data_IF_619524659273
#
_entry.id   IF_619524659273
#
_cell.length_a   1.000
_cell.length_b   1.000
_cell.length_c   1.000
_cell.angle_alpha   90.00
_cell.angle_beta   90.00
_cell.angle_gamma   90.00
#
_symmetry.space_group_name_H-M   'P 1'
#
loop_
_entity.id
_entity.type
_entity.pdbx_description
1 polymer ?
#
# COMPACT_ATOMS: atom_id res chain seq x y z
N UNK A 1 5.96 -9.80 31.86
CA UNK A 1 7.11 -10.40 30.63
C UNK A 1 6.42 -11.81 29.84
N UNK A 2 6.02 -11.26 28.56
CA UNK A 2 5.14 -12.33 27.90
C UNK A 2 6.61 -12.50 26.63
N UNK A 3 6.58 -13.69 26.69
CA UNK A 3 7.49 -14.37 25.34
C UNK A 3 6.83 -14.10 23.78
N UNK A 4 7.73 -13.35 23.01
CA UNK A 4 7.06 -12.84 21.55
C UNK A 4 7.61 -14.30 20.42
N UNK A 5 6.23 -15.16 20.01
CA UNK A 5 6.47 -15.93 19.01
C UNK A 5 6.85 -15.21 17.90
N UNK A 6 7.34 -15.07 17.21
CA UNK A 6 8.00 -14.47 16.13
C UNK A 6 7.27 -14.97 14.71
N UNK A 7 5.87 -14.47 14.40
CA UNK A 7 5.41 -15.27 13.31
C UNK A 7 6.00 -14.77 11.96
N UNK A 8 7.16 -15.22 11.32
CA UNK A 8 7.50 -14.76 9.77
C UNK A 8 7.29 -14.79 8.67
N UNK A 9 5.42 -15.34 8.88
CA UNK A 9 5.26 -15.54 7.41
C UNK A 9 4.23 -14.41 7.21
N UNK A 10 4.21 -12.95 8.28
CA UNK A 10 3.22 -11.98 8.02
C UNK A 10 4.02 -10.84 8.37
N UNK A 11 5.32 -10.27 7.72
CA UNK A 11 6.17 -9.22 8.40
C UNK A 11 5.95 -8.02 8.38
N UNK A 12 4.73 -7.76 7.58
CA UNK A 12 3.85 -6.63 7.67
C UNK A 12 2.75 -6.00 8.77
N UNK A 13 2.76 -7.31 9.44
CA UNK A 13 1.37 -7.02 10.44
C UNK A 13 2.57 -6.20 11.87
N UNK A 14 3.95 -6.19 11.90
CA UNK A 14 4.38 -5.97 13.03
C UNK A 14 5.03 -4.04 13.00
N UNK A 15 4.48 -3.64 11.63
CA UNK A 15 4.85 -2.16 11.32
C UNK A 15 3.34 -1.42 12.19
N UNK A 16 2.20 -1.70 12.70
CA UNK A 16 1.15 -1.79 12.86
C UNK A 16 1.26 -1.20 14.65
N UNK A 17 2.46 -0.68 15.36
CA UNK A 17 2.35 -0.25 16.75
C UNK A 17 2.16 0.66 17.08
N UNK A 18 1.53 1.62 16.78
CA UNK A 18 0.45 2.75 17.11
C UNK A 18 -1.08 2.14 16.93
N UNK A 19 -1.67 2.80 17.58
CA UNK A 19 -3.59 3.01 17.98
C UNK A 19 -4.56 2.72 16.90
N UNK A 20 -3.68 2.32 15.38
CA UNK A 20 -4.77 2.32 14.08
C UNK A 20 -5.23 0.30 13.66
N UNK A 21 -5.08 -0.12 14.99
CA UNK A 21 -4.87 -1.98 14.89
C UNK A 21 -5.88 -2.36 13.81
N UNK A 22 -7.31 -1.82 14.43
CA UNK A 22 -8.36 -2.84 13.93
C UNK A 22 -8.55 -2.52 12.41
N UNK A 23 -8.36 -1.06 12.09
CA UNK A 23 -9.13 -0.52 10.87
C UNK A 23 -7.57 -0.78 9.69
N UNK A 24 -6.59 -0.72 9.50
CA UNK A 24 -5.22 -1.15 8.74
C UNK A 24 -5.48 -2.60 9.13
N UNK A 25 -5.70 -3.23 9.47
CA UNK A 25 -5.73 -4.65 9.79
C UNK A 25 -7.69 -5.01 8.91
N UNK A 26 -8.37 -4.63 9.03
CA UNK A 26 -9.54 -4.54 8.32
C UNK A 26 -9.45 -4.22 7.08
N UNK A 27 -8.61 -3.04 6.45
CA UNK A 27 -8.35 -2.37 4.92
C UNK A 27 -7.71 -3.81 4.00
N UNK A 28 -6.45 -4.04 5.24
CA UNK A 28 -5.84 -5.15 4.75
C UNK A 28 -7.18 -6.44 4.34
N UNK A 29 -7.61 -7.11 5.57
CA UNK A 29 -8.69 -7.98 5.29
C UNK A 29 -9.42 -8.21 4.35
N UNK A 30 -9.98 -6.88 4.01
CA UNK A 30 -11.17 -6.50 3.08
C UNK A 30 -10.19 -6.49 1.83
N UNK A 31 -9.23 -6.63 1.56
CA UNK A 31 -8.33 -6.68 0.07
C UNK A 31 -7.85 -8.29 0.53
N UNK A 32 -8.16 -9.02 1.25
CA UNK A 32 -7.19 -10.23 1.70
C UNK A 32 -8.55 -11.28 1.93
N UNK A 33 -9.89 -10.79 1.44
CA UNK A 33 -10.86 -11.69 0.81
C UNK A 33 -10.94 -12.90 -0.34
N UNK A 34 -10.03 -13.40 -0.10
CA UNK A 34 -9.55 -14.65 -1.30
C UNK A 34 -8.20 -15.92 -0.17
N UNK A 35 -8.57 -16.79 0.26
CA UNK A 35 -8.20 -17.75 1.04
C UNK A 35 -6.40 -18.27 -0.37
N UNK A 36 -5.56 -17.74 0.31
CA UNK A 36 -4.30 -18.59 -0.22
C UNK A 36 -3.09 -17.70 0.34
N UNK A 37 -2.54 -17.19 1.45
CA UNK A 37 -1.03 -16.81 1.47
C UNK A 37 -0.53 -17.89 3.04
N UNK A 38 -0.03 -18.78 1.63
CA UNK A 38 1.07 -19.48 2.23
C UNK A 38 2.26 -19.07 1.23
N UNK A 39 3.35 -19.09 1.53
CA UNK A 39 4.50 -19.27 1.51
C UNK A 39 5.79 -18.23 1.46
N UNK A 40 6.59 -18.43 2.61
CA UNK A 40 8.01 -17.99 2.36
C UNK A 40 8.58 -17.71 1.38
N UNK A 41 8.91 -15.86 0.83
CA UNK A 41 9.77 -15.55 0.07
C UNK A 41 11.19 -16.39 -0.46
N UNK A 42 11.14 -17.39 -1.04
CA UNK A 42 12.15 -17.64 -1.79
C UNK A 42 11.88 -16.48 -2.98
N UNK A 43 12.57 -16.02 -3.84
CA UNK A 43 12.12 -15.04 -5.09
C UNK A 43 11.73 -16.14 -6.15
N UNK A 44 11.28 -16.51 -5.68
CA UNK A 44 10.00 -17.42 -7.50
C UNK A 44 10.26 -16.48 -8.58
N UNK A 45 10.63 -16.69 -9.67
CA UNK A 45 10.53 -15.95 -10.69
C UNK A 45 9.21 -16.54 -11.29
N UNK A 46 8.61 -16.52 -10.48
CA UNK A 46 6.78 -16.65 -10.99
C UNK A 46 6.24 -15.66 -11.53
N UNK A 47 5.85 -15.72 -13.13
CA UNK A 47 5.07 -14.71 -13.30
C UNK A 47 3.77 -13.73 -12.30
N UNK A 48 3.88 -13.14 -12.48
CA UNK A 48 2.89 -11.95 -11.26
C UNK A 48 1.47 -11.96 -12.11
N UNK A 49 0.48 -12.54 -11.72
CA UNK A 49 -0.95 -12.62 -11.85
C UNK A 49 -1.05 -10.62 -12.49
N UNK A 50 -1.81 -9.89 -13.00
CA UNK A 50 -2.50 -8.42 -13.41
C UNK A 50 -3.68 -8.49 -11.88
N UNK A 51 -3.84 -9.16 -11.47
CA UNK A 51 -4.68 -8.96 -10.51
C UNK A 51 -4.13 -8.73 -8.98
N UNK A 52 -2.94 -9.60 -9.08
CA UNK A 52 -1.75 -9.26 -8.14
C UNK A 52 -0.72 -8.39 -7.75
N UNK A 53 -0.57 -7.88 -9.18
CA UNK A 53 0.08 -6.53 -9.47
C UNK A 53 -0.99 -5.20 -9.02
N UNK A 54 -2.31 -5.71 -9.52
CA UNK A 54 -3.02 -4.21 -9.26
C UNK A 54 -3.27 -4.06 -7.48
N UNK A 55 -2.79 -4.99 -7.23
CA UNK A 55 -3.41 -5.55 -5.67
C UNK A 55 -2.49 -4.51 -4.48
N UNK A 56 -1.30 -5.14 -5.38
CA UNK A 56 0.28 -4.42 -4.66
C UNK A 56 0.30 -2.82 -4.90
N UNK A 57 -0.33 -2.22 -6.30
CA UNK A 57 -0.39 -1.38 -6.53
C UNK A 57 -1.22 -0.30 -5.22
N UNK A 58 -2.19 -0.92 -5.34
CA UNK A 58 -3.30 -0.47 -3.80
C UNK A 58 -2.58 -0.42 -2.69
N UNK A 59 -1.62 -1.06 -2.06
CA UNK A 59 -1.04 -1.42 -0.73
C UNK A 59 0.19 -0.40 -1.01
N UNK A 60 0.65 -0.43 -2.33
CA UNK A 60 1.16 0.95 -2.35
C UNK A 60 0.68 2.05 -1.92
N UNK A 61 -0.42 2.54 -3.26
CA UNK A 61 -0.92 3.92 -2.53
C UNK A 61 -1.67 4.31 -0.95
N UNK A 62 -1.73 2.64 -0.32
CA UNK A 62 -1.64 2.83 1.42
C UNK A 62 -0.81 2.77 2.22
N UNK A 63 0.36 3.23 1.37
CA UNK A 63 1.72 3.62 1.67
C UNK A 63 2.23 2.02 3.10
N UNK A 64 2.07 1.04 2.24
CA UNK A 64 1.98 -0.58 2.75
C UNK A 64 3.08 -1.14 1.20
N UNK A 65 4.29 -1.51 1.74
CA UNK A 65 5.13 -1.94 0.75
C UNK A 65 5.01 -3.53 0.43
N UNK A 66 5.28 -4.42 -0.60
CA UNK A 66 4.13 -5.48 -1.09
C UNK A 66 5.24 -6.40 -1.87
N UNK A 67 4.99 -7.36 -3.10
CA UNK A 67 5.65 -8.04 -3.86
C UNK A 67 6.03 -7.26 -4.51
N UNK A 68 5.80 -6.40 -5.34
CA UNK A 68 6.19 -5.49 -5.95
C UNK A 68 6.73 -4.33 -5.88
N UNK A 69 6.14 -3.46 -5.22
CA UNK A 69 6.68 -2.49 -5.06
C UNK A 69 7.22 -2.20 -3.17
N UNK A 70 8.68 -1.37 -3.62
CA UNK A 70 9.19 -1.49 -2.00
C UNK A 70 9.48 0.18 -1.60
N UNK A 71 9.40 0.18 -0.27
CA UNK A 71 9.45 1.95 0.06
C UNK A 71 11.22 1.75 0.58
N UNK A 72 11.52 2.89 -0.38
CA UNK A 72 13.10 3.27 0.03
C UNK A 72 13.10 4.60 1.26
N UNK A 73 13.71 3.81 2.76
CA UNK A 73 13.55 5.04 3.69
C UNK A 73 14.55 5.98 3.12
N UNK A 74 15.20 5.91 2.46
CA UNK A 74 16.70 6.85 2.19
C UNK A 74 16.12 8.13 1.49
N UNK A 75 15.20 7.49 0.50
CA UNK A 75 14.62 8.67 -0.54
C UNK A 75 13.66 9.02 -0.42
N UNK A 76 13.17 8.18 0.90
CA UNK A 76 11.36 8.60 0.95
C UNK A 76 10.70 8.29 -0.36
N UNK A 77 11.04 7.50 -0.79
CA UNK A 77 10.05 7.27 -2.07
C UNK A 77 9.81 5.36 -2.05
N UNK A 78 8.56 5.39 -2.65
CA UNK A 78 8.19 3.55 -3.27
C UNK A 78 9.31 3.97 -4.76
N UNK A 79 9.60 2.55 -4.88
CA UNK A 79 10.35 1.85 -6.28
C UNK A 79 9.56 0.44 -6.82
N UNK A 80 9.75 0.28 -7.95
CA UNK A 80 9.32 -0.70 -8.18
C UNK A 80 10.39 -1.05 -8.55
N UNK A 81 10.64 -2.93 -7.67
CA UNK A 81 11.44 -4.02 -7.68
C UNK A 81 11.68 -4.51 -9.53
N UNK A 82 12.78 -4.52 -9.45
CA UNK A 82 13.63 -4.97 -10.42
C UNK A 82 13.11 -6.24 -10.99
N UNK A 83 13.55 -6.48 -12.66
CA UNK A 83 12.56 -8.15 -12.91
C UNK A 83 11.35 -8.59 -12.25
N UNK A 84 10.11 -7.90 -12.28
CA UNK A 84 9.33 -7.72 -12.37
C UNK A 84 8.15 -8.05 -13.79
N UNK A 85 8.12 -9.53 -13.81
CA UNK A 85 7.25 -9.88 -15.06
C UNK A 85 5.70 -10.18 -14.35
N UNK A 86 4.81 -9.18 -15.32
CA UNK A 86 3.64 -9.41 -14.91
C UNK A 86 2.90 -9.72 -16.48
N UNK A 87 2.43 -10.89 -16.63
CA UNK A 87 1.74 -11.62 -17.41
C UNK A 87 0.66 -10.46 -18.23
N UNK A 88 0.81 -11.08 -19.98
CA UNK A 88 0.40 -10.12 -20.54
C UNK A 88 0.87 -8.76 -20.93
N UNK A 89 1.79 -8.23 -20.38
CA UNK A 89 2.33 -6.91 -20.34
C UNK A 89 3.80 -6.89 -20.56
N UNK A 90 4.28 -5.91 -21.45
CA UNK A 90 5.34 -5.75 -21.22
C UNK A 90 6.43 -5.23 -19.71
N UNK A 91 7.77 -5.00 -19.57
CA UNK A 91 8.06 -4.71 -18.23
C UNK A 91 8.00 -2.97 -18.52
N UNK A 92 8.28 -2.35 -19.51
CA UNK A 92 7.74 -1.39 -19.74
C UNK A 92 6.54 -0.82 -19.65
N UNK A 93 5.72 -0.89 -19.99
CA UNK A 93 4.27 -1.18 -19.28
C UNK A 93 3.91 -0.66 -18.20
N UNK A 94 4.53 -1.77 -17.96
CA UNK A 94 4.56 -1.97 -16.29
C UNK A 94 5.51 -0.54 -15.33
N UNK A 95 6.44 -0.26 -15.70
CA UNK A 95 6.96 0.57 -15.31
C UNK A 95 6.52 1.95 -15.40
N UNK A 96 6.38 2.45 -17.17
CA UNK A 96 5.36 3.48 -17.07
C UNK A 96 3.62 3.78 -16.48
N UNK A 97 3.24 2.68 -16.17
CA UNK A 97 1.62 2.49 -15.70
C UNK A 97 2.22 2.82 -14.20
N UNK A 98 3.14 2.15 -13.48
CA UNK A 98 3.50 2.39 -12.36
C UNK A 98 4.15 3.53 -11.79
N UNK A 99 4.77 4.45 -12.21
CA UNK A 99 5.56 5.99 -12.49
C UNK A 99 4.22 6.67 -12.32
N UNK A 100 3.18 6.86 -12.79
CA UNK A 100 1.43 7.81 -12.84
C UNK A 100 1.25 7.13 -10.74
N UNK A 101 1.39 6.30 -10.12
CA UNK A 101 1.02 6.08 -8.89
C UNK A 101 2.16 5.77 -7.87
N UNK A 102 3.06 5.79 -8.22
CA UNK A 102 4.13 5.84 -7.33
C UNK A 102 4.51 7.25 -6.13
N UNK A 103 3.91 8.34 -7.32
CA UNK A 103 3.99 9.72 -6.52
C UNK A 103 3.07 9.96 -5.49
N UNK A 104 1.66 9.56 -5.94
CA UNK A 104 0.62 9.45 -5.19
C UNK A 104 0.87 8.55 -3.96
N UNK A 105 2.07 7.44 -3.76
CA UNK A 105 1.64 6.86 -2.91
C UNK A 105 3.18 7.17 -1.74
N UNK A 106 3.96 7.83 -2.56
CA UNK A 106 5.24 8.84 -1.80
C UNK A 106 4.49 9.90 -0.80
N UNK A 107 3.58 10.36 -1.59
CA UNK A 107 2.55 11.92 -0.61
C UNK A 107 2.22 11.07 0.12
N UNK A 108 1.78 10.07 0.15
CA UNK A 108 0.63 9.21 1.44
C UNK A 108 1.44 8.85 1.98
N UNK A 109 2.42 8.47 2.08
CA UNK A 109 3.20 7.87 3.16
C UNK A 109 4.41 9.13 4.23
N UNK A 110 4.52 9.99 2.83
CA UNK A 110 5.19 11.36 3.64
C UNK A 110 4.19 11.96 4.84
N UNK A 111 3.11 12.65 4.51
CA UNK A 111 2.05 12.75 5.02
C UNK A 111 1.62 11.86 6.76
N UNK A 112 1.59 10.30 5.99
CA UNK A 112 1.78 9.32 7.33
C UNK A 112 2.70 9.32 8.31
N UNK A 113 4.20 9.74 7.65
CA UNK A 113 5.07 9.73 8.53
C UNK A 113 5.16 11.42 9.27
N UNK A 114 4.57 12.21 8.55
CA UNK A 114 4.75 13.47 9.39
C UNK A 114 3.86 13.34 10.29
N UNK A 115 2.19 12.80 10.63
CA UNK A 115 1.40 12.66 11.69
C UNK A 115 2.11 11.68 12.57
N UNK A 116 2.61 11.24 11.93
CA UNK A 116 3.70 10.10 13.37
C UNK A 116 4.88 10.68 14.01
N UNK A 117 5.33 11.34 13.51
CA UNK A 117 6.47 12.24 14.32
C UNK A 117 5.75 13.18 15.02
N UNK A 118 4.35 13.86 14.85
CA UNK A 118 3.35 15.12 15.08
C UNK A 118 3.41 14.74 16.89
N UNK A 119 3.20 13.55 16.65
CA UNK A 119 2.08 13.59 18.52
C UNK A 119 2.97 13.70 19.17
N UNK A 120 3.70 15.00 19.85
CA UNK A 120 4.29 15.80 20.36
C UNK A 120 4.26 16.93 20.60
N UNK A 121 3.63 17.21 19.86
CA UNK A 121 3.10 18.79 19.58
C UNK A 121 2.32 19.82 19.36
N UNK A 122 1.77 21.20 19.58
CA UNK A 122 0.66 21.84 19.87
C UNK A 122 -0.78 21.16 19.79
N UNK A 123 -1.54 21.45 20.67
CA UNK A 123 -2.53 21.01 20.34
C UNK A 123 -3.46 21.15 19.02
N UNK A 124 -3.07 22.60 18.34
CA UNK A 124 -3.75 23.13 16.84
C UNK A 124 -2.94 21.81 16.41
N UNK A 125 -1.74 20.96 16.20
CA UNK A 125 -0.65 20.50 15.13
C UNK A 125 -1.36 19.16 15.65
N UNK A 126 -1.92 18.82 16.73
CA UNK A 126 -2.53 17.47 17.17
C UNK A 126 -4.16 17.49 16.20
N UNK A 127 -4.67 18.67 16.22
CA UNK A 127 -5.91 18.26 15.51
C UNK A 127 -6.04 18.67 13.82
N UNK A 128 -4.69 19.48 13.42
CA UNK A 128 -4.35 19.46 12.29
C UNK A 128 -4.21 18.18 11.85
N UNK A 129 -3.15 17.18 12.48
CA UNK A 129 -2.50 15.80 12.88
C UNK A 129 -4.07 15.02 12.61
N UNK A 130 -5.08 15.30 13.12
CA UNK A 130 -6.04 14.21 13.28
C UNK A 130 -7.15 14.29 12.38
N UNK A 131 -6.73 15.42 11.44
CA UNK A 131 -7.63 15.80 10.01
C UNK A 131 -7.15 15.28 9.25
N UNK A 132 -5.76 15.08 8.95
CA UNK A 132 -5.23 14.46 7.93
C UNK A 132 -4.82 13.15 8.21
N UNK A 133 -5.30 12.07 9.40
CA UNK A 133 -5.44 10.82 9.42
C UNK A 133 -6.31 10.55 9.03
N UNK A 134 -7.83 11.36 9.76
CA UNK A 134 -9.37 11.50 8.63
C UNK A 134 -9.16 10.95 6.99
N UNK A 135 -8.52 11.96 6.40
CA UNK A 135 -8.04 12.20 4.81
C UNK A 135 -7.56 10.82 4.27
N UNK A 136 -6.63 10.58 4.92
CA UNK A 136 -5.45 9.64 4.81
C UNK A 136 -6.89 8.03 4.54
N UNK A 137 -7.83 8.30 5.81
CA UNK A 137 -8.43 6.41 5.89
C UNK A 137 -9.48 6.84 4.61
N UNK A 138 -9.96 8.42 3.97
CA UNK A 138 -10.94 8.26 3.19
C UNK A 138 -10.45 8.09 2.15
N UNK A 139 -9.12 8.45 2.03
CA UNK A 139 -8.04 7.76 0.54
C UNK A 139 -8.82 5.83 0.57
N UNK A 140 -7.66 5.38 1.68
CA UNK A 140 -7.49 3.98 2.07
C UNK A 140 -9.26 3.14 1.85
N UNK A 141 -10.32 3.52 2.37
CA UNK A 141 -11.41 2.93 2.29
C UNK A 141 -12.30 3.38 0.69
N UNK A 142 -11.54 4.55 -0.15
CA UNK A 142 -12.59 5.00 -1.61
C UNK A 142 -11.64 3.90 -2.30
N UNK A 143 -10.06 3.09 -2.05
CA UNK A 143 -9.33 2.41 -2.35
C UNK A 143 -9.85 0.69 -2.26
N UNK A 144 -10.11 0.61 -1.23
CA UNK A 144 -10.59 -0.79 -0.77
C UNK A 144 -11.54 -1.16 -0.67
N UNK A 145 -12.76 -0.62 -1.41
CA UNK A 145 -14.29 -0.93 -1.85
C UNK A 145 -13.87 -1.49 -3.06
N UNK A 146 -12.90 -1.70 -3.97
CA UNK A 146 -13.24 -2.10 -5.19
C UNK A 146 -12.83 -3.38 -5.07
N UNK A 147 -13.23 -4.42 -6.23
CA UNK A 147 -13.03 -5.69 -5.86
C UNK A 147 -12.02 -5.69 -7.63
N UNK A 148 -10.60 -5.58 -6.82
CA UNK A 148 -9.38 -5.33 -8.42
C UNK A 148 -9.17 -6.71 -9.42
N UNK A 149 -9.90 -7.56 -8.39
CA UNK A 149 -9.99 -8.88 -9.22
C UNK A 149 -10.30 -9.20 -10.94
N UNK A 150 -11.12 -8.04 -10.90
CA UNK A 150 -12.02 -7.92 -12.56
C UNK A 150 -11.07 -6.59 -13.11
N UNK A 151 -10.11 -6.34 -12.65
CA UNK A 151 -9.32 -4.85 -13.53
C UNK A 151 -8.37 -4.93 -13.98
N UNK A 152 -8.44 -4.34 -15.27
CA UNK A 152 -7.47 -3.96 -16.28
C UNK A 152 -6.61 -3.14 -15.83
N UNK A 153 -5.63 -2.78 -16.59
CA UNK A 153 -4.83 -1.27 -16.06
C UNK A 153 -5.73 0.02 -16.77
N UNK A 154 -6.54 -0.11 -17.50
CA UNK A 154 -7.57 0.48 -18.00
C UNK A 154 -8.56 1.03 -16.88
N UNK A 155 -9.09 0.04 -16.79
CA UNK A 155 -10.31 -0.34 -15.57
C UNK A 155 -9.76 0.48 -14.30
N UNK A 156 -8.90 -0.22 -13.71
CA UNK A 156 -7.82 0.55 -12.58
C UNK A 156 -8.06 2.01 -12.75
N UNK A 157 -7.25 2.66 -13.72
CA UNK A 157 -7.27 3.74 -14.04
C UNK A 157 -7.95 4.99 -13.86
N UNK A 158 -9.21 4.30 -14.54
CA UNK A 158 -10.58 5.13 -14.47
C UNK A 158 -11.22 4.65 -13.45
N UNK A 159 -10.74 4.20 -12.27
CA UNK A 159 -11.48 3.73 -10.97
C UNK A 159 -10.58 4.82 -9.74
N UNK A 160 -9.46 4.84 -9.99
CA UNK A 160 -8.43 5.18 -8.98
C UNK A 160 -7.89 6.80 -9.05
N UNK A 161 -7.91 7.30 -10.75
CA UNK A 161 -7.53 7.89 -10.89
C UNK A 161 -8.21 9.74 -10.61
N UNK A 162 -9.98 9.45 -10.60
CA UNK A 162 -10.61 10.20 -9.65
C UNK A 162 -10.59 10.65 -8.39
N UNK A 163 -9.83 8.98 -7.36
CA UNK A 163 -9.69 9.26 -5.71
C UNK A 163 -8.01 9.85 -5.75
N UNK A 164 -7.47 9.85 -6.52
CA UNK A 164 -6.16 10.40 -6.41
C UNK A 164 -6.06 12.06 -6.57
N UNK A 165 -6.68 12.75 -7.89
CA UNK A 165 -7.05 13.77 -8.33
C UNK A 165 -7.55 14.40 -7.25
N UNK A 166 -8.14 14.30 -5.85
CA UNK A 166 -8.11 14.82 -4.90
C UNK A 166 -7.31 15.19 -3.58
N UNK A 167 -5.98 15.02 -3.86
CA UNK A 167 -4.73 14.81 -3.44
C UNK A 167 -3.64 16.33 -4.21
#
# INVERSE_FOLDING_TARGET
MSSYIYDRTRPYLFDLRTDDRPFQHMCLLLLFNRPSLTQSIDIDYRPIAIDEFLRDLCYMLMGVSSQTFEWNEIHETFALKSDINVLGYTQATIERFSMRYIQAGNHFNVIKHYINRSSRNSETENEFCHSLRCYLRYIQKSIAIYDISKFSLVKFAAKIDPILCSL
#
